data_IF_811648075846
#
_entry.id   IF_811648075846
#
_cell.length_a   1.000
_cell.length_b   1.000
_cell.length_c   1.000
_cell.angle_alpha   90.00
_cell.angle_beta   90.00
_cell.angle_gamma   90.00
#
_symmetry.space_group_name_H-M   'P 1'
#
loop_
_entity.id
_entity.type
_entity.pdbx_description
1 polymer ?
#
# COMPACT_ATOMS: atom_id res chain seq x y z
N UNK A 1 17.97 -0.31 -18.85
CA UNK A 1 18.34 -0.88 -18.35
C UNK A 1 19.30 -1.23 -18.22
N UNK A 2 18.42 -1.07 -18.03
CA UNK A 2 18.91 -1.44 -17.06
C UNK A 2 19.63 -1.74 -16.82
N UNK A 3 18.97 -1.82 -17.19
CA UNK A 3 19.51 -2.08 -16.14
C UNK A 3 20.05 -2.34 -16.01
N UNK A 4 19.29 -2.13 -16.08
CA UNK A 4 19.62 -2.36 -15.40
C UNK A 4 19.50 -2.73 -15.28
N UNK A 5 19.54 -2.39 -15.32
CA UNK A 5 19.71 -2.99 -14.81
C UNK A 5 19.51 -3.42 -14.89
N UNK A 6 19.45 -3.41 -14.82
CA UNK A 6 19.64 -4.30 -14.58
C UNK A 6 19.39 -4.57 -14.49
N UNK A 7 18.98 -4.32 -14.49
CA UNK A 7 19.02 -5.03 -13.70
C UNK A 7 18.52 -5.25 -13.79
N UNK A 8 18.25 -5.43 -13.83
CA UNK A 8 17.83 -5.42 -13.41
C UNK A 8 17.69 -5.82 -13.15
N UNK A 9 16.97 -5.69 -13.79
CA UNK A 9 16.77 -6.30 -13.12
C UNK A 9 16.11 -6.55 -13.23
N UNK A 10 16.09 -5.71 -13.39
CA UNK A 10 15.94 -5.93 -13.22
C UNK A 10 15.40 -6.59 -13.61
N UNK A 11 14.86 -6.34 -13.59
CA UNK A 11 14.90 -7.01 -13.54
C UNK A 11 13.93 -7.05 -13.38
N UNK A 12 14.11 -6.58 -12.80
CA UNK A 12 13.55 -7.00 -12.84
C UNK A 12 12.83 -6.34 -13.06
N UNK A 13 12.90 -6.16 -13.12
CA UNK A 13 12.69 -6.42 -13.44
C UNK A 13 11.58 -5.39 -13.50
N UNK A 14 11.04 -5.62 -13.17
CA UNK A 14 11.17 -5.79 -13.07
C UNK A 14 10.71 -4.98 -13.56
N UNK A 15 10.68 -5.14 -13.46
CA UNK A 15 10.04 -4.75 -13.15
C UNK A 15 9.23 -4.19 -13.09
N UNK A 16 8.55 -4.29 -13.37
CA UNK A 16 8.00 -3.76 -13.08
C UNK A 16 7.98 -2.86 -12.52
N UNK A 17 8.71 -2.02 -12.40
CA UNK A 17 8.59 -1.22 -12.20
C UNK A 17 8.02 -0.51 -11.29
N UNK A 18 7.95 -0.62 -10.71
CA UNK A 18 7.95 -0.21 -9.78
C UNK A 18 9.02 0.43 -9.69
N UNK A 19 9.21 1.71 -9.21
CA UNK A 19 9.86 1.48 -8.91
C UNK A 19 10.12 2.21 -7.39
N UNK A 20 11.39 1.45 -7.43
CA UNK A 20 12.12 1.67 -6.06
C UNK A 20 12.42 2.72 -6.30
N UNK A 21 12.40 3.58 -5.00
CA UNK A 21 13.67 4.63 -5.21
C UNK A 21 14.48 4.33 -3.97
N UNK A 22 15.88 4.63 -4.19
CA UNK A 22 16.77 3.70 -3.20
C UNK A 22 17.46 5.14 -2.88
N UNK A 23 17.05 6.70 -3.53
CA UNK A 23 17.41 7.44 -3.19
C UNK A 23 17.31 8.03 -1.68
N UNK A 24 18.21 8.79 -0.93
CA UNK A 24 18.57 9.07 0.33
C UNK A 24 16.90 9.96 0.79
N UNK A 25 17.05 11.07 -0.27
CA UNK A 25 16.07 11.75 -0.40
C UNK A 25 14.75 11.43 -0.41
N UNK A 26 13.43 11.18 0.11
CA UNK A 26 11.76 11.04 0.07
C UNK A 26 11.35 12.09 -0.69
N UNK A 27 10.44 11.55 -1.63
CA UNK A 27 9.74 13.04 -2.01
C UNK A 27 9.00 13.47 -0.81
N UNK A 28 8.73 15.50 -1.44
CA UNK A 28 7.66 15.47 -0.58
C UNK A 28 6.61 14.80 -0.89
N UNK A 29 5.91 15.46 1.23
CA UNK A 29 4.94 14.54 1.19
C UNK A 29 3.96 15.31 0.97
N UNK A 30 2.66 14.75 -0.15
CA UNK A 30 1.78 15.05 -1.11
C UNK A 30 0.28 14.79 -0.14
N UNK A 31 -0.55 15.93 1.00
CA UNK A 31 -1.90 15.14 1.48
C UNK A 31 -2.72 14.45 0.45
N UNK A 32 -2.27 14.69 -1.17
CA UNK A 32 -3.62 14.25 -1.81
C UNK A 32 -2.93 13.03 -2.25
N UNK A 33 -1.87 12.35 -1.84
CA UNK A 33 -1.43 11.18 -2.50
C UNK A 33 -1.63 9.61 -1.13
N UNK A 34 -2.16 8.93 -1.69
CA UNK A 34 -2.29 7.66 -0.90
C UNK A 34 -1.74 6.18 -1.43
N UNK A 35 -1.61 5.68 -0.70
CA UNK A 35 -1.07 4.30 -1.05
C UNK A 35 -1.86 3.08 -0.85
N UNK A 36 -2.01 2.10 -1.86
CA UNK A 36 -2.62 1.38 -2.17
C UNK A 36 -2.46 0.12 -1.52
N UNK A 37 -2.90 -0.75 -0.72
CA UNK A 37 -2.69 -1.92 -0.99
C UNK A 37 -4.01 -2.76 -0.68
N UNK A 38 -3.95 -4.22 -1.67
CA UNK A 38 -5.45 -4.60 -1.26
C UNK A 38 -4.80 -6.50 -1.02
N UNK A 39 -6.07 -7.08 -0.27
CA UNK A 39 -6.14 -8.50 0.35
C UNK A 39 -6.99 -9.25 0.66
N UNK A 40 -7.38 -10.40 0.95
CA UNK A 40 -8.50 -10.73 1.11
C UNK A 40 -7.92 -11.39 2.90
N UNK A 41 -9.50 -10.81 3.51
CA UNK A 41 -9.56 -11.19 4.83
C UNK A 41 -10.30 -12.04 5.22
N UNK A 42 -10.88 -12.65 6.10
CA UNK A 42 -11.96 -13.31 6.86
C UNK A 42 -13.12 -12.47 7.05
N UNK A 43 -12.59 -11.23 7.38
CA UNK A 43 -13.88 -10.69 8.20
C UNK A 43 -13.46 -8.79 8.24
N UNK A 44 -13.62 -8.03 8.35
CA UNK A 44 -13.36 -7.24 8.41
C UNK A 44 -12.88 -6.61 9.85
N UNK A 45 -13.06 -7.31 11.04
CA UNK A 45 -12.60 -7.36 12.10
C UNK A 45 -11.17 -8.08 11.95
N UNK A 46 -10.81 -8.69 11.15
CA UNK A 46 -9.34 -9.43 11.14
C UNK A 46 -8.61 -8.08 9.81
N UNK A 47 -9.41 -8.05 9.37
CA UNK A 47 -8.88 -6.64 8.32
C UNK A 47 -8.37 -5.50 9.60
N UNK A 48 -8.98 -5.03 10.32
CA UNK A 48 -9.18 -4.18 11.25
C UNK A 48 -7.56 -4.41 12.07
N UNK A 49 -7.50 -5.81 12.73
CA UNK A 49 -6.89 -6.19 13.69
C UNK A 49 -5.68 -6.29 13.03
N UNK A 50 -5.56 -6.57 11.86
CA UNK A 50 -3.98 -6.39 10.77
C UNK A 50 -3.48 -5.24 10.72
N UNK A 51 -4.29 -4.78 10.74
CA UNK A 51 -3.65 -2.70 10.49
C UNK A 51 -3.43 -2.37 11.90
N UNK A 52 -4.65 -2.51 12.94
CA UNK A 52 -4.33 -1.38 14.24
C UNK A 52 -3.95 -2.11 15.29
N UNK A 53 -4.01 -3.62 15.38
CA UNK A 53 -4.31 -4.02 16.84
C UNK A 53 -2.95 -4.61 16.96
N UNK A 54 -2.15 -3.69 17.77
CA UNK A 54 -0.51 -4.37 17.98
C UNK A 54 -0.68 -6.15 18.66
N UNK A 55 0.37 -6.60 17.81
CA UNK A 55 0.55 -7.97 17.87
C UNK A 55 1.00 -8.62 19.81
N UNK A 56 1.35 -7.85 20.22
CA UNK A 56 1.96 -7.99 21.88
C UNK A 56 1.95 -6.80 22.22
N UNK A 57 2.32 -7.43 23.95
CA UNK A 57 2.93 -5.97 24.52
C UNK A 57 4.08 -5.47 24.02
N UNK A 58 4.47 -4.30 23.62
CA UNK A 58 5.12 -3.93 23.33
C UNK A 58 5.44 -4.28 21.87
N UNK A 59 4.67 -4.66 20.91
CA UNK A 59 4.90 -5.07 18.93
C UNK A 59 4.33 -4.21 18.83
N UNK A 60 4.51 -3.74 17.12
CA UNK A 60 3.87 -3.10 16.43
C UNK A 60 2.63 -3.99 15.70
N UNK A 61 2.07 -3.15 14.63
CA UNK A 61 0.57 -3.72 14.53
C UNK A 61 1.31 -4.52 13.51
N UNK A 62 0.98 -5.72 12.90
CA UNK A 62 1.10 -6.87 11.72
C UNK A 62 1.27 -6.01 10.49
N UNK A 63 0.68 -5.05 10.26
CA UNK A 63 0.49 -4.39 8.99
C UNK A 63 2.14 -3.83 9.27
N UNK A 64 2.46 -2.95 10.27
CA UNK A 64 3.89 -1.82 10.31
C UNK A 64 4.76 -3.60 10.37
N UNK A 65 4.94 -4.71 11.04
CA UNK A 65 5.73 -5.12 11.20
C UNK A 65 6.33 -5.59 9.23
N UNK A 66 5.36 -6.12 8.76
CA UNK A 66 5.37 -6.74 6.94
C UNK A 66 5.79 -5.63 6.50
N UNK A 67 5.55 -4.14 7.00
CA UNK A 67 6.52 -3.40 5.96
C UNK A 67 7.31 -2.71 7.04
N UNK A 68 8.33 -3.33 7.27
CA UNK A 68 9.79 -2.64 8.14
C UNK A 68 10.32 -1.67 7.42
N UNK A 69 10.41 -1.12 5.81
CA UNK A 69 11.20 -0.42 5.69
C UNK A 69 10.08 0.67 5.45
N UNK A 70 9.24 1.18 6.24
CA UNK A 70 8.47 1.59 6.48
C UNK A 70 7.83 2.60 7.70
N UNK A 71 8.12 3.52 8.33
CA UNK A 71 7.26 4.01 9.47
C UNK A 71 6.04 4.57 9.07
N UNK A 72 4.93 4.17 9.52
CA UNK A 72 3.77 4.29 9.89
C UNK A 72 2.97 4.68 10.96
N UNK A 73 2.13 5.84 10.68
CA UNK A 73 1.69 6.36 11.73
C UNK A 73 0.11 5.61 11.33
N UNK A 74 -0.27 4.70 12.12
CA UNK A 74 -1.39 4.28 11.46
C UNK A 74 -2.72 5.09 12.20
N UNK A 75 -2.72 6.14 12.49
CA UNK A 75 -4.14 6.72 12.27
C UNK A 75 -4.13 7.63 11.00
N UNK A 76 -3.35 7.32 10.08
CA UNK A 76 -3.45 7.68 8.50
C UNK A 76 -3.71 6.50 7.75
N UNK A 77 -4.48 5.22 8.54
CA UNK A 77 -4.57 3.89 7.72
C UNK A 77 -6.22 3.69 7.19
N UNK A 78 -6.79 3.48 6.92
CA UNK A 78 -8.10 3.57 6.51
C UNK A 78 -8.42 2.19 5.68
N UNK A 79 -9.16 1.03 6.01
CA UNK A 79 -9.91 0.18 5.91
C UNK A 79 -10.91 -0.20 4.87
N UNK A 80 -11.37 -0.15 3.62
CA UNK A 80 -12.34 -0.49 3.00
C UNK A 80 -12.59 -1.99 2.68
N UNK A 81 -13.76 -2.73 3.35
CA UNK A 81 -13.99 -3.79 3.84
C UNK A 81 -15.18 -4.39 2.32
N UNK A 82 -15.34 -4.98 1.81
CA UNK A 82 -16.38 -5.61 1.11
C UNK A 82 -15.72 -5.50 -0.22
N UNK A 83 -16.96 -5.71 -1.16
CA UNK A 83 -16.86 -5.43 -2.43
C UNK A 83 -18.00 -3.93 -2.75
N UNK A 84 -19.06 -4.29 -2.22
CA UNK A 84 -19.46 -3.02 -2.50
C UNK A 84 -18.81 -1.28 -2.16
N UNK A 85 -18.38 -1.31 -0.68
CA UNK A 85 -17.61 -0.73 -0.77
C UNK A 85 -16.32 -0.19 -1.81
N UNK A 86 -15.75 -1.54 -1.82
CA UNK A 86 -14.58 -0.98 -2.71
C UNK A 86 -14.93 -0.19 -4.32
N UNK A 87 -16.59 -1.06 -4.76
CA UNK A 87 -16.76 -0.62 -5.84
C UNK A 87 -17.21 1.19 -5.80
N UNK A 88 -17.14 1.64 -4.83
CA UNK A 88 -17.71 3.10 -4.47
C UNK A 88 -16.71 4.03 -4.46
N UNK A 89 -15.46 2.82 -3.48
CA UNK A 89 -14.41 3.98 -3.55
C UNK A 89 -13.55 4.09 -4.48
N UNK A 90 -13.27 2.84 -5.26
CA UNK A 90 -12.40 2.88 -6.48
C UNK A 90 -12.24 4.12 -7.70
N UNK A 91 -13.60 4.43 -7.90
CA UNK A 91 -13.39 5.78 -8.65
C UNK A 91 -13.03 6.91 -8.30
N UNK A 92 -13.20 7.10 -7.22
CA UNK A 92 -13.21 8.19 -6.06
C UNK A 92 -11.36 8.78 -6.02
N UNK A 93 -10.38 7.44 -5.97
CA UNK A 93 -8.92 7.03 -6.33
C UNK A 93 -7.98 6.93 -7.33
N UNK A 94 -8.71 6.12 -8.08
CA UNK A 94 -7.89 6.62 -9.35
C UNK A 94 -8.60 6.64 -10.65
N UNK A 95 -7.79 7.59 -11.40
CA UNK A 95 -8.10 7.94 -12.83
C UNK A 95 -9.09 6.72 -14.38
N UNK A 96 -8.24 5.30 -13.78
CA UNK A 96 -8.91 4.00 -14.16
C UNK A 96 -9.35 3.23 -13.21
N UNK A 97 -10.50 3.46 -13.02
CA UNK A 97 -10.87 2.42 -11.61
C UNK A 97 -11.46 0.91 -12.53
N UNK A 98 -11.87 0.79 -13.76
CA UNK A 98 -11.66 -0.66 -14.35
C UNK A 98 -10.40 -1.18 -14.24
N UNK A 99 -9.49 -0.55 -14.32
CA UNK A 99 -7.89 -1.07 -14.45
C UNK A 99 -8.12 -1.78 -12.54
N UNK A 100 -8.05 -1.36 -11.79
CA UNK A 100 -7.45 -1.07 -10.50
C UNK A 100 -8.94 -1.91 -10.66
N UNK A 101 -9.89 -2.13 -10.10
CA UNK A 101 -10.93 -3.12 -9.92
C UNK A 101 -10.77 -4.25 -10.13
N UNK A 102 -9.98 -4.55 -11.45
CA UNK A 102 -9.81 -5.51 -12.19
C UNK A 102 -8.47 -6.13 -11.45
N UNK A 103 -7.58 -5.40 -11.45
CA UNK A 103 -6.36 -6.19 -10.30
C UNK A 103 -6.63 -6.77 -9.33
N UNK A 104 -7.96 -5.58 -8.66
CA UNK A 104 -8.46 -5.97 -6.89
C UNK A 104 -8.76 -7.71 -7.29
N UNK A 105 -9.81 -7.51 -8.10
CA UNK A 105 -10.49 -9.20 -8.57
C UNK A 105 -11.12 -9.43 -7.39
N UNK A 106 -10.98 -10.82 -6.66
CA UNK A 106 -12.10 -11.14 -5.62
C UNK A 106 -11.82 -10.85 -4.64
N UNK A 107 -10.59 -10.25 -4.37
CA UNK A 107 -9.80 -9.72 -2.92
C UNK A 107 -10.82 -8.49 -2.24
N UNK A 108 -11.36 -8.75 -1.33
CA UNK A 108 -12.01 -7.97 -0.68
C UNK A 108 -12.19 -6.61 0.63
N UNK A 109 -11.01 -6.51 0.20
CA UNK A 109 -9.98 -5.88 1.30
C UNK A 109 -9.16 -4.65 0.67
N UNK A 110 -9.28 -3.30 0.51
CA UNK A 110 -8.77 -2.14 0.72
C UNK A 110 -7.86 -2.01 1.75
N UNK A 111 -6.60 -1.67 1.51
CA UNK A 111 -5.71 -1.10 2.62
C UNK A 111 -5.09 0.44 2.12
N UNK A 112 -5.99 1.44 2.31
CA UNK A 112 -5.52 3.07 2.47
C UNK A 112 -4.57 3.40 3.28
N UNK A 113 -3.34 3.95 2.65
CA UNK A 113 -2.34 4.49 3.71
C UNK A 113 -1.96 5.77 3.19
N UNK A 114 -2.02 7.20 3.81
CA UNK A 114 -1.60 8.39 3.13
C UNK A 114 -0.32 8.60 3.04
N UNK A 115 0.22 9.41 2.69
CA UNK A 115 1.50 9.77 2.10
C UNK A 115 1.79 10.21 3.61
N UNK A 116 1.25 11.28 4.60
CA UNK A 116 1.09 11.72 6.07
C UNK A 116 1.44 10.50 6.60
N UNK A 117 1.33 9.44 6.64
CA UNK A 117 1.64 8.54 7.63
C UNK A 117 3.19 8.03 7.50
N UNK A 118 3.97 8.35 6.72
CA UNK A 118 5.83 8.07 6.95
C UNK A 118 6.28 9.79 7.63
N UNK A 119 5.30 10.35 7.96
CA UNK A 119 6.08 11.34 8.37
C UNK A 119 6.90 12.07 7.78
N UNK A 120 7.25 12.30 6.66
CA UNK A 120 8.03 12.87 5.65
C UNK A 120 9.56 12.38 5.49
N UNK A 121 9.37 10.97 6.03
CA UNK A 121 10.89 10.05 6.29
C UNK A 121 10.67 9.25 4.74
N UNK A 122 11.80 8.67 4.10
CA UNK A 122 11.95 7.60 3.40
C UNK A 122 11.56 6.60 3.78
N UNK A 123 11.17 6.04 2.61
CA UNK A 123 10.24 4.69 2.79
C UNK A 123 10.20 4.14 1.94
N UNK A 124 10.05 2.56 2.10
CA UNK A 124 9.71 1.62 0.62
C UNK A 124 8.90 0.70 0.80
N UNK A 125 7.62 0.08 0.23
CA UNK A 125 6.43 -0.22 -0.05
C UNK A 125 6.33 -1.15 -0.83
N UNK A 126 6.29 -2.62 -0.32
CA UNK A 126 6.16 -3.83 -0.79
C UNK A 126 5.17 -4.67 -0.62
N UNK A 127 4.92 -5.33 -1.80
CA UNK A 127 3.82 -6.99 -1.21
C UNK A 127 4.33 -7.66 0.17
N UNK A 128 3.12 -7.77 1.33
CA UNK A 128 2.98 -8.48 2.02
C UNK A 128 2.56 -9.74 1.70
N UNK A 129 3.11 -10.86 2.64
CA UNK A 129 2.51 -12.10 2.61
C UNK A 129 0.54 -12.00 2.40
N UNK A 130 -0.04 -11.07 3.20
CA UNK A 130 -1.49 -10.29 3.10
C UNK A 130 -1.53 -9.81 2.02
N UNK A 131 -1.15 -8.72 1.42
CA UNK A 131 -1.60 -7.55 0.87
C UNK A 131 -0.68 -7.71 -0.39
N UNK A 132 -1.10 -7.22 -1.36
CA UNK A 132 -0.33 -6.46 -2.79
C UNK A 132 -0.42 -5.28 -3.10
N UNK A 133 0.49 -4.60 -2.99
CA UNK A 133 0.62 -3.00 -3.53
C UNK A 133 0.56 -2.48 -4.96
N UNK A 134 -0.91 -1.95 -4.97
CA UNK A 134 -1.00 -1.45 -6.21
C UNK A 134 -0.49 0.09 -6.48
N UNK A 135 0.22 0.74 -5.91
CA UNK A 135 0.79 1.91 -6.17
C UNK A 135 0.15 3.03 -5.39
N UNK A 136 0.96 3.91 -5.82
CA UNK A 136 0.36 5.28 -4.94
C UNK A 136 -0.88 6.14 -6.05
N UNK A 137 -1.20 7.22 -5.67
CA UNK A 137 -2.52 7.45 -6.57
C UNK A 137 -2.76 8.81 -5.73
N UNK A 138 -2.52 9.54 -6.54
CA UNK A 138 -3.30 10.92 -6.35
C UNK A 138 -4.85 11.63 -6.00
N UNK A 139 -5.04 11.68 -5.06
CA UNK A 139 -6.65 12.32 -4.66
C UNK A 139 -6.87 13.52 -4.93
N UNK A 140 -7.72 14.21 -5.84
CA UNK A 140 -7.93 15.74 -5.17
C UNK A 140 -9.50 15.78 -4.60
#
# INVERSE_FOLDING_TARGET
MNLQRILFFPLFGIMRKKETSDTATPPPANPNRVHIFYGGFGSELEATDYCLKPMGRNKPEQLTHDLPDAMIDISEVEIIFGAARINDVVPMLSPRPDSLLGEIGANNTIIMISDAAFGGLPYTLNDTLRLTYAGAFDVS
#
